data_IF_473774899786
#
_entry.id   IF_473774899786
#
_cell.length_a   1.000
_cell.length_b   1.000
_cell.length_c   1.000
_cell.angle_alpha   90.00
_cell.angle_beta   90.00
_cell.angle_gamma   90.00
#
_symmetry.space_group_name_H-M   'P 1'
#
loop_
_entity.id
_entity.type
_entity.pdbx_description
1 polymer ?
#
# COMPACT_ATOMS: atom_id res chain seq x y z
N UNK A 1 -10.73 19.42 18.31
CA UNK A 1 -9.36 18.75 19.25
C UNK A 1 -9.20 18.55 20.21
N UNK A 2 -9.42 16.68 20.21
CA UNK A 2 -9.07 16.08 21.95
C UNK A 2 -7.61 16.85 22.49
N UNK A 3 -7.70 16.87 23.53
CA UNK A 3 -6.29 17.14 24.82
C UNK A 3 -5.54 15.89 24.82
N UNK A 4 -4.15 15.65 24.21
CA UNK A 4 -3.67 14.28 24.39
C UNK A 4 -3.59 13.61 25.73
N UNK A 5 -3.23 12.79 25.75
CA UNK A 5 -3.22 12.06 26.93
C UNK A 5 -2.35 12.55 28.12
N UNK A 6 -2.54 12.01 29.57
CA UNK A 6 -1.24 12.02 30.21
C UNK A 6 -0.13 10.88 29.90
N UNK A 7 -0.56 9.89 29.18
CA UNK A 7 0.18 9.19 28.78
C UNK A 7 0.49 9.75 27.94
N UNK A 8 0.09 9.93 26.58
CA UNK A 8 1.14 10.57 25.64
C UNK A 8 1.89 11.26 25.76
N UNK A 9 1.79 12.95 27.07
CA UNK A 9 2.45 13.49 26.92
C UNK A 9 4.06 13.22 27.53
N UNK A 10 3.90 11.89 28.36
CA UNK A 10 4.96 11.07 28.60
C UNK A 10 5.60 10.72 27.55
N UNK A 11 4.99 10.00 27.21
CA UNK A 11 5.97 9.10 26.17
C UNK A 11 6.33 10.30 25.15
N UNK A 12 5.70 10.76 25.28
CA UNK A 12 6.92 12.45 24.55
C UNK A 12 7.88 13.00 24.56
N UNK A 13 7.65 13.01 25.94
CA UNK A 13 8.89 13.62 27.07
C UNK A 13 9.85 12.78 26.72
N UNK A 14 9.42 11.26 27.18
CA UNK A 14 10.49 10.32 27.53
C UNK A 14 10.86 10.27 26.01
N UNK A 15 10.35 10.17 24.59
CA UNK A 15 11.28 10.22 23.66
C UNK A 15 11.92 11.31 22.99
N UNK A 16 11.64 13.01 23.54
CA UNK A 16 12.15 14.22 23.18
C UNK A 16 13.79 13.37 24.30
N UNK A 17 13.81 13.23 24.76
CA UNK A 17 14.88 12.57 26.08
C UNK A 17 15.67 11.72 25.37
N UNK A 18 15.14 10.33 25.05
CA UNK A 18 15.77 9.49 24.40
C UNK A 18 16.56 10.51 22.93
N UNK A 19 15.73 10.93 22.27
CA UNK A 19 16.61 11.19 20.90
C UNK A 19 17.47 12.86 21.85
N UNK A 20 17.31 13.66 22.55
CA UNK A 20 18.45 14.97 22.96
C UNK A 20 19.87 13.82 23.62
N UNK A 21 19.68 12.89 24.52
CA UNK A 21 20.41 12.71 25.12
C UNK A 21 21.33 11.26 25.10
N UNK A 22 20.66 10.77 24.11
CA UNK A 22 20.93 9.49 23.58
C UNK A 22 21.57 8.44 24.65
N UNK A 23 22.17 7.36 24.43
CA UNK A 23 22.73 6.24 25.66
C UNK A 23 23.45 6.78 26.66
N UNK A 24 23.75 7.94 26.69
CA UNK A 24 24.97 8.54 27.83
C UNK A 24 24.56 8.87 29.06
N UNK A 25 23.05 9.62 28.84
CA UNK A 25 22.12 9.94 29.79
C UNK A 25 20.84 9.22 30.26
N UNK A 26 20.89 8.07 29.24
CA UNK A 26 19.62 7.59 29.44
C UNK A 26 19.40 6.07 29.78
N UNK A 27 19.20 5.49 31.21
CA UNK A 27 19.19 4.16 31.50
C UNK A 27 17.97 3.34 30.68
N UNK A 28 18.17 2.80 29.63
CA UNK A 28 17.24 1.81 28.86
C UNK A 28 16.94 0.93 29.48
N UNK A 29 17.66 0.07 30.36
CA UNK A 29 17.04 -0.74 31.36
C UNK A 29 15.75 -0.71 32.19
N UNK A 30 15.53 0.57 32.29
CA UNK A 30 14.03 1.26 32.82
C UNK A 30 12.74 1.31 32.22
N UNK A 31 13.69 0.97 30.70
CA UNK A 31 12.38 0.56 29.52
C UNK A 31 11.33 -0.10 29.83
N UNK A 32 12.19 -1.82 30.44
CA UNK A 32 11.33 -3.12 30.35
C UNK A 32 10.35 -2.94 31.84
N UNK A 33 10.19 -2.21 32.73
CA UNK A 33 9.34 -1.30 33.05
C UNK A 33 7.98 -0.82 33.06
N UNK A 34 8.45 -0.14 31.72
CA UNK A 34 7.51 0.71 31.54
C UNK A 34 5.65 -0.30 30.69
N UNK A 35 4.74 -0.02 31.10
CA UNK A 35 3.00 -0.17 30.37
C UNK A 35 3.78 -0.95 29.15
N UNK A 36 2.97 -1.99 28.62
CA UNK A 36 3.62 -1.85 26.98
C UNK A 36 2.79 -1.05 25.72
N UNK A 37 1.88 -0.63 26.27
CA UNK A 37 1.41 0.57 25.37
C UNK A 37 2.14 2.15 25.17
N UNK A 38 2.51 1.98 26.69
CA UNK A 38 3.43 3.75 26.36
C UNK A 38 4.76 3.03 26.20
N UNK A 39 5.40 1.93 25.65
CA UNK A 39 6.29 1.31 25.19
C UNK A 39 5.90 1.37 23.50
N UNK A 40 5.08 0.43 23.06
CA UNK A 40 4.60 0.47 21.98
C UNK A 40 4.07 1.94 21.30
N UNK A 41 3.60 2.82 21.81
CA UNK A 41 3.48 4.59 21.73
C UNK A 41 4.87 5.36 21.56
N UNK A 42 6.04 4.85 22.24
CA UNK A 42 7.03 4.94 22.37
C UNK A 42 7.95 4.76 21.04
N UNK A 43 7.42 3.33 20.56
CA UNK A 43 7.99 2.90 19.07
C UNK A 43 8.04 3.69 18.31
N UNK A 44 6.80 3.82 18.16
CA UNK A 44 5.78 4.69 17.16
C UNK A 44 6.54 5.92 17.06
N UNK A 45 6.76 6.73 17.64
CA UNK A 45 7.49 8.14 17.82
C UNK A 45 8.89 8.05 17.61
N UNK A 46 9.64 6.95 18.21
CA UNK A 46 10.95 7.09 17.45
C UNK A 46 11.15 6.42 16.49
N UNK A 47 10.06 5.79 15.40
CA UNK A 47 10.26 5.50 14.33
C UNK A 47 9.90 6.71 13.07
N UNK A 48 8.82 7.28 13.59
CA UNK A 48 8.26 8.55 13.25
C UNK A 48 9.18 9.42 12.93
N UNK A 49 10.29 9.70 14.21
CA UNK A 49 11.31 10.42 14.08
C UNK A 49 12.96 9.88 13.79
N UNK A 50 13.06 8.45 13.02
CA UNK A 50 14.19 7.88 12.70
C UNK A 50 15.29 7.76 13.72
N UNK A 51 14.85 7.83 15.15
CA UNK A 51 15.58 7.65 16.28
C UNK A 51 15.86 6.40 17.28
N UNK A 52 14.76 5.02 16.41
CA UNK A 52 15.04 3.99 16.93
C UNK A 52 16.37 3.37 16.98
N UNK A 53 16.92 2.62 18.06
CA UNK A 53 17.94 2.14 17.96
C UNK A 53 18.21 0.87 18.72
N UNK A 54 19.25 0.28 18.51
CA UNK A 54 19.27 -1.43 19.15
C UNK A 54 19.50 -1.05 20.78
N UNK A 55 19.06 -0.08 21.17
CA UNK A 55 19.11 0.38 22.93
C UNK A 55 17.93 0.07 23.24
N UNK A 56 16.78 0.44 22.49
CA UNK A 56 15.34 0.27 22.82
C UNK A 56 14.66 -1.40 22.24
N UNK A 57 14.80 -1.28 21.06
CA UNK A 57 13.85 -2.07 20.41
C UNK A 57 13.87 -3.89 21.46
N UNK A 58 15.34 -3.94 21.81
CA UNK A 58 15.20 -5.32 22.72
C UNK A 58 14.40 -5.55 23.79
N UNK A 59 13.84 -3.89 24.31
CA UNK A 59 12.93 -4.22 25.38
C UNK A 59 12.10 -4.36 24.99
N UNK A 60 11.24 -4.25 23.75
CA UNK A 60 9.81 -4.28 23.45
C UNK A 60 9.72 -5.77 22.15
N UNK A 61 10.87 -6.13 22.01
CA UNK A 61 10.51 -8.10 21.45
C UNK A 61 10.49 -8.53 23.03
N UNK A 62 9.03 -9.28 22.96
CA UNK A 62 9.14 -9.63 23.88
C UNK A 62 7.71 -10.95 23.30
N UNK A 63 7.27 -11.73 24.11
CA UNK A 63 6.16 -12.97 23.62
C UNK A 63 4.83 -12.37 23.88
N UNK A 64 4.31 -11.07 24.29
CA UNK A 64 3.27 -10.32 24.25
C UNK A 64 3.21 -9.75 23.05
N UNK A 65 4.22 -9.26 22.09
CA UNK A 65 4.21 -8.69 20.74
C UNK A 65 3.73 -9.08 19.84
N UNK A 66 2.49 -8.75 19.24
CA UNK A 66 1.68 -9.23 18.45
C UNK A 66 2.09 -8.02 17.06
N UNK A 67 1.97 -6.62 17.38
CA UNK A 67 2.64 -5.85 15.89
C UNK A 67 3.60 -4.92 16.00
N UNK A 68 4.54 -4.84 15.00
CA UNK A 68 5.57 -4.27 15.13
C UNK A 68 6.10 -3.31 14.17
N UNK A 69 6.05 -2.01 14.43
CA UNK A 69 6.47 -0.81 13.14
C UNK A 69 7.36 -0.48 13.84
N UNK A 70 8.62 -0.63 12.13
CA UNK A 70 9.58 -0.68 12.07
C UNK A 70 10.15 0.48 10.75
N UNK A 71 9.03 1.02 9.73
CA UNK A 71 9.13 1.45 8.74
C UNK A 71 10.16 2.18 8.59
N UNK A 72 11.33 2.15 8.08
CA UNK A 72 12.37 3.14 7.91
C UNK A 72 13.36 3.26 8.99
N UNK A 73 12.99 2.13 9.78
CA UNK A 73 14.02 2.13 10.84
C UNK A 73 15.38 1.89 10.51
N UNK A 74 16.39 2.58 10.57
CA UNK A 74 17.75 2.81 9.22
C UNK A 74 19.14 2.81 10.18
N UNK A 75 19.15 3.07 11.41
CA UNK A 75 19.81 3.02 12.62
C UNK A 75 19.88 1.40 13.44
N UNK A 76 19.21 0.67 13.18
CA UNK A 76 18.73 -0.17 13.60
C UNK A 76 20.08 -1.62 12.75
N UNK A 77 20.86 -2.12 13.93
CA UNK A 77 21.86 -3.17 13.31
C UNK A 77 21.24 -4.56 12.71
N UNK A 78 21.49 -5.39 12.27
CA UNK A 78 21.08 -6.49 11.77
C UNK A 78 20.93 -7.33 12.61
N UNK A 79 21.89 -7.67 13.09
CA UNK A 79 21.55 -8.58 14.99
C UNK A 79 20.44 -8.58 15.59
N UNK A 80 20.04 -7.12 16.12
CA UNK A 80 18.68 -6.86 16.71
C UNK A 80 17.39 -7.35 15.87
N UNK A 81 17.78 -6.95 14.74
CA UNK A 81 16.15 -7.73 13.77
C UNK A 81 16.18 -8.84 13.61
N UNK A 82 17.40 -9.39 13.68
CA UNK A 82 17.37 -11.23 14.04
C UNK A 82 16.87 -11.71 14.92
N UNK A 83 16.67 -11.17 16.12
CA UNK A 83 16.19 -11.82 17.49
C UNK A 83 14.64 -11.45 17.20
N UNK A 84 14.16 -10.82 16.00
CA UNK A 84 12.62 -10.75 16.38
C UNK A 84 11.64 -12.05 16.14
N UNK A 85 11.97 -12.83 15.32
CA UNK A 85 11.42 -13.59 15.10
C UNK A 85 11.20 -15.02 16.45
N UNK A 86 12.66 -15.17 17.11
CA UNK A 86 12.60 -16.09 18.09
C UNK A 86 11.95 -15.63 19.31
N UNK A 87 12.08 -13.78 19.57
CA UNK A 87 11.47 -13.30 21.02
C UNK A 87 10.23 -12.94 20.71
N UNK A 88 9.81 -12.85 19.62
CA UNK A 88 7.85 -12.98 19.56
C UNK A 88 7.24 -13.60 18.52
N UNK A 89 6.97 -14.76 19.44
CA UNK A 89 6.31 -16.08 19.07
C UNK A 89 4.86 -15.74 18.42
N UNK A 90 3.94 -14.12 18.92
CA UNK A 90 2.58 -13.89 18.94
C UNK A 90 2.50 -13.11 17.78
N UNK A 91 3.48 -12.81 16.94
CA UNK A 91 3.69 -11.73 15.93
C UNK A 91 2.83 -12.03 15.13
N UNK A 92 1.68 -11.10 14.91
CA UNK A 92 0.76 -11.10 13.60
C UNK A 92 0.80 -9.85 12.80
N UNK A 93 2.21 -9.24 13.13
CA UNK A 93 2.18 -7.90 12.11
C UNK A 93 3.68 -7.01 12.32
N UNK A 94 4.41 -7.58 11.22
CA UNK A 94 5.81 -6.88 11.27
C UNK A 94 5.64 -6.17 9.80
N UNK A 95 5.78 -4.57 10.08
CA UNK A 95 6.51 -3.90 8.91
C UNK A 95 7.72 -3.31 9.24
N UNK A 96 8.59 -3.74 8.18
CA UNK A 96 10.52 -3.20 8.23
C UNK A 96 10.60 -2.62 7.07
N UNK A 97 9.62 -2.24 6.08
CA UNK A 97 9.48 -1.29 5.03
C UNK A 97 10.74 -0.77 4.75
N UNK A 98 11.04 -0.06 3.94
CA UNK A 98 12.76 0.81 3.98
C UNK A 98 13.62 0.36 4.65
N UNK A 99 13.94 -0.76 5.45
CA UNK A 99 14.89 -1.16 6.20
C UNK A 99 15.90 -2.20 5.65
N UNK A 100 17.34 -1.34 5.34
CA UNK A 100 18.00 -1.76 4.50
C UNK A 100 19.26 -2.96 4.69
N UNK A 101 19.10 -3.14 6.45
CA UNK A 101 19.76 -3.88 6.58
C UNK A 101 18.97 -4.82 6.84
N UNK A 102 17.22 -5.34 6.42
CA UNK A 102 16.86 -6.24 6.44
C UNK A 102 16.98 -7.59 5.26
N UNK A 103 17.43 -8.90 5.47
CA UNK A 103 17.92 -9.81 4.51
C UNK A 103 17.12 -11.22 4.50
N UNK A 104 16.76 -12.22 3.89
CA UNK A 104 16.60 -13.82 3.95
C UNK A 104 16.67 -14.22 5.10
N UNK A 105 17.63 -14.14 6.38
CA UNK A 105 17.39 -14.73 6.85
C UNK A 105 16.71 -14.02 8.26
N UNK A 106 16.71 -12.97 8.32
CA UNK A 106 15.40 -12.31 9.31
C UNK A 106 14.30 -12.78 8.95
N UNK A 107 13.58 -12.50 7.75
CA UNK A 107 12.30 -12.88 7.11
C UNK A 107 12.13 -14.24 7.42
N UNK A 108 12.83 -15.37 7.10
CA UNK A 108 13.30 -16.97 7.56
C UNK A 108 12.42 -16.84 9.10
N UNK A 109 13.39 -16.77 9.74
CA UNK A 109 13.19 -16.33 11.09
C UNK A 109 11.86 -15.83 11.46
N UNK A 110 11.71 -14.82 11.06
CA UNK A 110 10.06 -14.39 11.68
C UNK A 110 8.89 -15.58 10.47
N UNK A 111 8.92 -15.88 9.71
CA UNK A 111 7.90 -16.95 9.07
C UNK A 111 8.33 -18.15 9.51
N UNK A 112 9.21 -19.01 10.32
CA UNK A 112 9.71 -20.25 11.02
C UNK A 112 9.01 -19.98 12.32
N UNK A 113 9.27 -18.61 12.67
CA UNK A 113 8.81 -18.97 14.78
C UNK A 113 7.67 -18.50 15.00
N UNK A 114 7.07 -17.50 13.62
CA UNK A 114 6.06 -16.39 13.96
C UNK A 114 4.97 -17.18 13.12
N UNK A 115 4.08 -18.34 14.10
CA UNK A 115 3.09 -19.32 13.46
C UNK A 115 1.60 -18.28 13.28
N UNK A 116 1.37 -16.88 13.82
CA UNK A 116 0.04 -16.48 13.81
C UNK A 116 0.69 -15.16 13.11
N UNK A 117 1.53 -15.42 12.39
CA UNK A 117 1.66 -14.15 11.19
C UNK A 117 0.64 -14.04 10.27
N UNK A 118 0.01 -12.59 9.90
CA UNK A 118 -0.87 -12.03 9.16
C UNK A 118 -0.42 -11.15 8.25
N UNK A 119 0.41 -10.57 8.56
CA UNK A 119 0.71 -9.28 7.30
C UNK A 119 2.53 -9.05 7.75
N UNK A 120 3.13 -9.32 6.40
CA UNK A 120 3.92 -8.80 6.53
C UNK A 120 5.05 -8.17 5.42
N UNK A 121 5.23 -6.55 5.76
CA UNK A 121 5.38 -5.67 5.48
C UNK A 121 7.21 -5.52 4.72
N UNK A 122 7.59 -5.89 3.88
CA UNK A 122 8.89 -5.85 3.61
C UNK A 122 9.51 -4.67 2.49
N UNK A 123 8.47 -4.25 2.05
CA UNK A 123 9.10 -2.89 0.35
C UNK A 123 10.16 -1.91 0.90
N UNK A 124 10.72 -1.97 -0.36
CA UNK A 124 12.14 -1.66 -0.28
C UNK A 124 13.71 -2.27 0.05
N UNK A 125 13.36 -3.06 0.64
CA UNK A 125 14.16 -4.06 1.34
C UNK A 125 15.25 -4.86 0.22
N UNK A 126 15.93 -4.48 -0.51
CA UNK A 126 16.68 -4.34 -1.82
C UNK A 126 17.75 -5.91 -1.17
N UNK A 127 17.53 -6.60 -0.28
CA UNK A 127 18.79 -7.95 0.03
C UNK A 127 17.71 -8.98 -0.06
N UNK A 128 16.44 -8.99 -0.11
CA UNK A 128 15.29 -10.09 -0.23
C UNK A 128 15.45 -10.61 -1.48
N UNK A 129 15.05 -11.90 -1.65
CA UNK A 129 15.00 -12.71 -2.82
C UNK A 129 14.90 -13.79 -2.44
N UNK A 130 13.53 -14.39 -3.54
CA UNK A 130 13.52 -15.79 -3.18
C UNK A 130 13.76 -16.94 -2.24
N UNK A 131 14.88 -16.84 -2.15
CA UNK A 131 15.75 -17.52 -0.45
C UNK A 131 14.89 -17.09 0.75
N UNK A 132 14.41 -15.99 0.70
CA UNK A 132 13.57 -15.42 2.05
C UNK A 132 12.08 -16.46 1.99
N UNK A 133 12.13 -17.23 1.23
CA UNK A 133 10.42 -17.63 0.70
C UNK A 133 10.74 -19.41 0.81
N UNK A 134 11.69 -19.61 -0.08
CA UNK A 134 11.87 -21.08 -0.76
C UNK A 134 11.93 -21.89 1.00
N UNK A 135 11.51 -23.32 0.80
CA UNK A 135 11.21 -24.64 1.40
C UNK A 135 12.62 -25.11 1.22
N UNK A 136 13.47 -24.96 0.20
CA UNK A 136 14.20 -26.08 0.19
C UNK A 136 15.73 -26.35 0.84
N UNK A 137 15.83 -25.28 2.21
CA UNK A 137 17.20 -25.05 2.88
C UNK A 137 16.62 -25.48 4.30
N UNK A 138 15.27 -26.24 4.33
CA UNK A 138 15.00 -26.40 5.75
C UNK A 138 13.98 -27.55 5.64
N UNK A 139 13.92 -28.81 6.79
CA UNK A 139 13.10 -29.90 7.22
C UNK A 139 11.67 -29.83 7.51
N UNK A 140 10.92 -28.40 7.58
CA UNK A 140 9.54 -28.04 7.76
C UNK A 140 9.31 -26.67 6.90
N UNK A 141 7.71 -27.17 6.39
CA UNK A 141 7.84 -25.37 5.51
C UNK A 141 7.55 -24.41 6.95
N UNK A 142 7.80 -22.87 6.07
CA UNK A 142 7.49 -21.79 6.97
C UNK A 142 6.23 -21.70 7.40
N UNK A 143 5.97 -21.86 9.02
CA UNK A 143 4.48 -22.31 9.27
C UNK A 143 4.19 -20.80 9.41
N UNK A 144 4.42 -19.79 9.43
CA UNK A 144 3.96 -18.40 8.92
C UNK A 144 3.42 -18.01 7.52
N UNK A 145 3.59 -18.58 6.74
CA UNK A 145 3.02 -18.90 5.69
C UNK A 145 1.82 -19.12 5.50
N UNK A 146 1.73 -19.78 6.26
CA UNK A 146 0.31 -21.02 6.26
C UNK A 146 -0.66 -19.58 7.35
N UNK A 147 -0.72 -18.82 7.55
CA UNK A 147 -1.64 -17.94 7.83
C UNK A 147 -1.31 -16.38 7.39
N UNK A 148 -0.57 -16.02 6.70
CA UNK A 148 -0.63 -15.11 6.06
C UNK A 148 -1.36 -14.80 4.87
N UNK A 149 -2.23 -13.40 5.17
CA UNK A 149 -3.07 -12.77 4.71
C UNK A 149 -2.76 -11.31 4.14
N UNK A 150 -1.39 -11.30 4.41
CA UNK A 150 -1.41 -9.61 3.73
C UNK A 150 0.68 -9.78 3.40
N UNK A 151 0.88 -9.99 2.07
CA UNK A 151 2.45 -9.77 1.99
C UNK A 151 2.72 -8.31 1.15
N UNK A 152 3.78 -7.81 1.20
CA UNK A 152 4.29 -6.26 0.70
C UNK A 152 5.22 -6.66 0.38
N UNK A 153 6.09 -7.06 -1.10
CA UNK A 153 7.39 -6.84 -1.00
C UNK A 153 7.88 -5.86 -2.36
N UNK A 154 7.21 -4.64 -2.34
CA UNK A 154 7.42 -4.01 -3.41
C UNK A 154 9.10 -2.79 -3.59
N UNK A 155 9.41 -3.28 -4.64
CA UNK A 155 10.91 -2.74 -4.70
C UNK A 155 11.34 -3.36 -4.26
N UNK A 156 11.62 -4.47 -3.84
CA UNK A 156 12.83 -6.09 -3.73
C UNK A 156 12.86 -6.75 -4.91
N UNK A 157 14.27 -6.17 -5.22
CA UNK A 157 14.97 -6.17 -6.38
C UNK A 157 15.27 -7.51 -6.92
N UNK A 158 15.54 -8.79 -6.05
CA UNK A 158 15.95 -9.75 -6.34
C UNK A 158 14.86 -11.05 -6.06
N UNK A 159 13.21 -10.52 -5.70
CA UNK A 159 12.58 -11.22 -5.79
C UNK A 159 11.80 -11.51 -6.95
N UNK A 160 11.58 -12.88 -7.75
CA UNK A 160 11.51 -13.30 -9.20
C UNK A 160 10.03 -13.62 -8.88
N UNK A 161 9.17 -13.92 -10.29
CA UNK A 161 7.94 -14.00 -10.49
C UNK A 161 8.06 -15.95 -10.26
N UNK A 162 8.95 -16.00 -9.97
CA UNK A 162 9.21 -17.86 -9.92
C UNK A 162 9.01 -18.01 -8.74
N UNK A 163 9.81 -17.05 -7.86
CA UNK A 163 9.58 -17.29 -6.60
C UNK A 163 8.12 -16.70 -5.15
N UNK A 164 7.66 -15.81 -6.22
CA UNK A 164 6.68 -15.35 -5.79
C UNK A 164 5.58 -16.61 -6.34
N UNK A 165 5.58 -17.22 -7.07
CA UNK A 165 4.11 -17.84 -8.01
C UNK A 165 4.56 -19.12 -6.69
N UNK A 166 5.91 -19.86 -7.02
CA UNK A 166 6.34 -20.92 -6.49
C UNK A 166 5.94 -21.19 -5.27
N UNK A 167 7.39 -20.47 -4.51
CA UNK A 167 7.36 -20.37 -2.74
C UNK A 167 5.68 -19.26 -2.55
N UNK A 168 5.94 -18.55 -2.11
CA UNK A 168 4.50 -17.32 -1.86
C UNK A 168 3.26 -17.81 -1.86
N UNK A 169 3.14 -17.91 -3.11
CA UNK A 169 1.28 -18.12 -3.29
C UNK A 169 1.07 -19.69 -3.10
N UNK A 170 2.22 -20.67 -3.56
CA UNK A 170 2.13 -21.87 -3.05
C UNK A 170 1.82 -22.13 -1.86
N UNK A 171 2.10 -21.80 -0.54
CA UNK A 171 2.76 -21.70 0.68
C UNK A 171 1.66 -20.82 1.93
N UNK A 172 1.25 -20.20 0.92
CA UNK A 172 0.36 -18.71 1.56
C UNK A 172 -0.70 -18.95 1.38
N UNK A 173 -1.93 -20.08 1.38
CA UNK A 173 -3.31 -20.49 0.73
C UNK A 173 -4.77 -19.20 1.11
N UNK A 174 -4.17 -18.24 2.24
CA UNK A 174 -4.90 -17.50 2.62
C UNK A 174 -4.54 -15.95 2.51
N UNK A 175 -3.50 -15.65 1.32
CA UNK A 175 -3.10 -14.63 1.38
C UNK A 175 -4.54 -14.03 0.00
N UNK A 176 -4.91 -12.43 0.95
CA UNK A 176 -5.56 -11.57 0.30
C UNK A 176 -5.05 -10.61 -0.39
N UNK A 177 -4.37 -10.03 0.22
CA UNK A 177 -3.58 -8.57 -0.12
C UNK A 177 -2.38 -8.83 -0.14
N UNK A 178 -1.53 -8.18 -1.56
CA UNK A 178 -0.24 -8.72 -2.44
C UNK A 178 0.05 -7.13 -2.66
N UNK A 179 1.25 -6.34 -2.46
CA UNK A 179 1.74 -4.91 -2.48
C UNK A 179 3.20 -5.62 -3.33
N UNK A 180 3.20 -5.07 -4.74
CA UNK A 180 4.27 -5.76 -5.71
C UNK A 180 5.02 -4.17 -6.51
N UNK A 181 4.37 -3.13 -5.66
CA UNK A 181 4.77 -1.47 -5.98
C UNK A 181 6.25 -1.78 -6.58
N UNK A 182 6.30 -0.89 -7.71
CA UNK A 182 7.96 -0.51 -8.36
C UNK A 182 8.35 -2.04 -8.73
N UNK A 183 7.76 -3.22 -8.36
CA UNK A 183 8.17 -4.55 -8.97
C UNK A 183 8.42 -4.62 -10.48
N UNK A 184 8.98 -3.80 -11.12
CA UNK A 184 9.08 -4.05 -12.44
C UNK A 184 10.03 -5.37 -13.14
N UNK A 185 10.82 -5.63 -12.38
CA UNK A 185 11.50 -7.09 -12.73
C UNK A 185 10.65 -8.13 -12.91
N UNK A 186 9.37 -8.17 -11.77
CA UNK A 186 8.32 -9.54 -11.71
C UNK A 186 7.33 -9.17 -12.47
N UNK A 187 6.97 -8.30 -12.53
CA UNK A 187 5.42 -8.36 -12.99
C UNK A 187 5.64 -8.38 -14.46
N UNK A 188 5.32 -8.98 -15.34
CA UNK A 188 4.65 -8.86 -16.30
C UNK A 188 3.23 -8.91 -16.87
N UNK A 189 2.22 -9.06 -17.96
CA UNK A 189 0.95 -8.83 -18.25
C UNK A 189 0.94 -10.14 -17.91
N UNK A 190 1.31 -11.44 -18.29
CA UNK A 190 1.18 -12.79 -17.72
C UNK A 190 1.02 -13.07 -16.63
N UNK A 191 1.91 -12.66 -15.77
CA UNK A 191 2.28 -12.97 -14.18
C UNK A 191 1.07 -11.94 -13.21
N UNK A 192 0.78 -10.58 -13.69
CA UNK A 192 -0.35 -9.75 -13.48
C UNK A 192 -1.64 -10.42 -13.77
N UNK A 193 -2.26 -10.93 -15.19
CA UNK A 193 -3.40 -11.74 -15.38
C UNK A 193 -3.09 -12.52 -14.38
N UNK A 194 -3.06 -13.65 -14.11
CA UNK A 194 -2.30 -14.83 -12.84
C UNK A 194 -2.78 -14.49 -11.30
N UNK A 195 -2.16 -13.40 -11.05
CA UNK A 195 -2.68 -12.46 -10.28
C UNK A 195 -3.79 -12.11 -9.66
N UNK A 196 -4.55 -11.76 -10.49
CA UNK A 196 -5.59 -11.09 -10.84
C UNK A 196 -7.20 -12.15 -10.60
N UNK A 197 -6.73 -12.78 -10.91
CA UNK A 197 -7.83 -14.22 -11.39
C UNK A 197 -7.27 -15.73 -11.48
N UNK A 198 -6.80 -16.35 -10.44
CA UNK A 198 -6.29 -17.41 -10.04
C UNK A 198 -5.99 -17.52 -8.72
N UNK A 199 -5.54 -16.62 -8.07
CA UNK A 199 -5.40 -16.96 -6.58
C UNK A 199 -6.13 -16.32 -5.42
N UNK A 200 -7.41 -15.89 -6.15
CA UNK A 200 -8.79 -15.07 -4.89
C UNK A 200 -8.03 -13.71 -4.33
N UNK A 201 -7.36 -13.02 -4.54
CA UNK A 201 -6.95 -11.97 -4.05
C UNK A 201 -7.91 -10.92 -3.86
N UNK A 202 -7.89 -10.27 -2.82
CA UNK A 202 -9.11 -8.86 -2.81
C UNK A 202 -8.12 -7.58 -2.87
N UNK A 203 -7.07 -7.69 -2.69
CA UNK A 203 -6.39 -6.09 -2.65
C UNK A 203 -5.29 -6.28 -3.20
N UNK A 204 -4.12 -5.39 -4.36
CA UNK A 204 -3.34 -5.58 -5.33
C UNK A 204 -2.80 -4.54 -6.10
N UNK A 205 -1.94 -4.17 -5.33
CA UNK A 205 -1.09 -3.15 -6.27
C UNK A 205 0.38 -3.53 -6.64
N UNK A 206 -0.51 -2.73 -7.68
CA UNK A 206 0.83 -3.12 -8.89
C UNK A 206 1.59 -1.63 -9.34
N UNK A 207 1.05 -0.59 -8.62
CA UNK A 207 1.75 1.09 -8.97
C UNK A 207 3.23 0.74 -9.27
N UNK A 208 3.91 1.46 -10.38
CA UNK A 208 4.97 1.52 -10.94
C UNK A 208 5.40 0.58 -11.67
N UNK A 209 4.40 -0.41 -11.97
CA UNK A 209 5.43 -1.49 -12.91
C UNK A 209 4.77 -1.20 -14.10
N UNK A 210 5.53 -0.04 -15.00
CA UNK A 210 5.58 0.09 -16.09
C UNK A 210 4.96 -0.50 -16.96
N UNK A 211 5.89 -1.87 -17.07
CA UNK A 211 5.62 -3.32 -18.07
C UNK A 211 4.00 -3.34 -18.09
N UNK A 212 3.20 -3.32 -17.07
CA UNK A 212 1.92 -3.79 -17.09
C UNK A 212 1.11 -2.71 -18.23
N UNK A 213 0.29 -3.15 -19.13
CA UNK A 213 -0.25 -2.82 -20.46
C UNK A 213 -2.24 -2.91 -19.96
N UNK A 214 -2.89 -2.86 -21.39
CA UNK A 214 -4.16 -3.03 -21.00
C UNK A 214 -4.41 -5.31 -21.34
N UNK A 215 -3.21 -5.60 -21.44
CA UNK A 215 -3.45 -7.02 -21.95
C UNK A 215 -3.95 -8.26 -20.91
N UNK A 216 -3.33 -7.64 -19.47
CA UNK A 216 -4.15 -8.50 -18.33
C UNK A 216 -5.67 -8.44 -17.98
N UNK A 217 -5.76 -7.31 -18.61
CA UNK A 217 -7.15 -6.49 -18.45
C UNK A 217 -8.18 -6.75 -19.61
N UNK A 218 -7.78 -7.02 -20.83
CA UNK A 218 -8.56 -7.48 -21.99
C UNK A 218 -9.30 -8.85 -21.53
N UNK A 219 -9.83 -8.68 -22.28
CA UNK A 219 -10.98 -10.10 -22.35
C UNK A 219 -10.26 -11.48 -22.84
N UNK A 220 -9.68 -12.18 -22.27
CA UNK A 220 -9.60 -13.76 -23.13
C UNK A 220 -10.32 -14.64 -22.26
N UNK A 221 -11.80 -14.74 -23.08
CA UNK A 221 -12.41 -15.93 -22.70
C UNK A 221 -12.11 -17.40 -23.09
N UNK A 222 -10.80 -17.17 -23.99
CA UNK A 222 -10.99 -18.35 -25.34
C UNK A 222 -9.52 -18.74 -25.13
N UNK A 223 -8.34 -18.48 -24.23
CA UNK A 223 -7.32 -19.67 -23.50
C UNK A 223 -7.11 -20.27 -22.66
N UNK A 224 -8.26 -20.37 -22.04
CA UNK A 224 -8.08 -21.26 -20.76
C UNK A 224 -9.30 -22.36 -20.56
N UNK A 225 -9.97 -22.56 -21.81
CA UNK A 225 -10.82 -23.77 -21.82
C UNK A 225 -12.09 -23.49 -20.61
N UNK A 226 -12.74 -22.46 -20.32
CA UNK A 226 -13.58 -22.10 -19.64
C UNK A 226 -15.25 -22.04 -19.60
N UNK A 227 -16.06 -22.91 -18.59
CA UNK A 227 -17.31 -22.65 -18.75
C UNK A 227 -18.08 -21.36 -18.37
N UNK A 228 -19.05 -21.21 -18.75
CA UNK A 228 -19.93 -20.31 -18.25
C UNK A 228 -20.79 -20.58 -16.83
N UNK A 229 -20.15 -19.98 -15.83
CA UNK A 229 -20.01 -19.77 -14.68
C UNK A 229 -19.37 -20.02 -13.03
N UNK A 230 -18.23 -19.58 -13.70
CA UNK A 230 -17.29 -19.67 -12.65
C UNK A 230 -17.00 -17.84 -11.75
N UNK A 231 -17.06 -17.86 -10.33
CA UNK A 231 -17.05 -16.86 -9.31
C UNK A 231 -16.51 -15.81 -9.81
N UNK A 232 -17.35 -14.66 -9.71
CA UNK A 232 -16.99 -13.43 -10.42
C UNK A 232 -15.18 -13.07 -9.05
N UNK A 233 -14.25 -12.21 -9.85
CA UNK A 233 -13.28 -12.15 -9.06
C UNK A 233 -13.57 -11.60 -7.73
N UNK A 234 -12.71 -11.57 -6.51
CA UNK A 234 -12.83 -11.47 -5.10
C UNK A 234 -12.52 -10.21 -4.98
N UNK A 235 -11.72 -9.25 -5.60
CA UNK A 235 -11.05 -8.22 -5.33
C UNK A 235 -11.62 -7.26 -5.56
N UNK A 236 -11.37 -6.28 -4.44
CA UNK A 236 -12.14 -4.79 -4.32
C UNK A 236 -11.34 -3.96 -3.93
N UNK A 237 -9.83 -3.60 -4.49
CA UNK A 237 -9.09 -3.15 -4.29
C UNK A 237 -7.57 -3.37 -5.78
N UNK A 238 -7.51 -2.51 -6.38
CA UNK A 238 -6.83 -2.08 -7.42
C UNK A 238 -5.99 -1.13 -7.40
N UNK A 239 -4.48 -0.95 -7.27
CA UNK A 239 -3.51 0.39 -7.40
C UNK A 239 -2.92 0.34 -9.18
N UNK A 240 -2.95 0.60 -9.71
CA UNK A 240 -2.42 0.78 -11.17
C UNK A 240 -1.65 2.14 -11.04
N UNK A 241 -1.60 2.54 -10.58
CA UNK A 241 -0.62 4.48 -10.17
C UNK A 241 0.61 3.88 -10.91
N UNK A 242 0.79 5.05 -12.19
CA UNK A 242 2.10 5.01 -13.15
C UNK A 242 2.35 3.66 -13.87
N UNK A 243 1.22 3.28 -14.13
CA UNK A 243 1.01 2.00 -15.41
C UNK A 243 1.02 2.28 -16.73
N UNK A 244 1.13 1.28 -17.78
CA UNK A 244 1.00 1.81 -18.66
C UNK A 244 -0.42 1.59 -19.48
N UNK A 245 -1.39 0.94 -18.66
CA UNK A 245 -2.92 1.05 -19.04
C UNK A 245 -3.84 2.10 -19.95
N UNK A 246 -4.49 1.91 -20.61
CA UNK A 246 -5.33 2.82 -21.08
C UNK A 246 -7.26 2.49 -20.80
N UNK A 247 -7.70 3.05 -21.45
CA UNK A 247 -9.00 3.42 -21.15
C UNK A 247 -9.90 1.57 -21.69
N UNK A 248 -9.31 1.05 -22.52
CA UNK A 248 -10.08 -0.73 -22.78
C UNK A 248 -9.52 -1.25 -21.40
N UNK A 249 -8.19 -1.35 -20.74
CA UNK A 249 -8.02 -1.45 -19.57
C UNK A 249 -9.27 -1.47 -18.33
N UNK A 250 -9.00 -0.38 -18.28
CA UNK A 250 -9.95 0.48 -17.17
C UNK A 250 -11.99 -0.43 -17.49
N UNK A 251 -12.19 -0.28 -18.88
CA UNK A 251 -14.10 -0.71 -19.08
C UNK A 251 -13.25 -2.21 -18.64
N UNK A 252 -11.90 -2.80 -18.99
CA UNK A 252 -12.03 -4.61 -18.79
C UNK A 252 -12.57 -4.73 -17.33
N UNK A 253 -11.56 -4.29 -16.33
CA UNK A 253 -11.83 -3.90 -15.21
C UNK A 253 -13.16 -4.07 -14.94
N UNK A 254 -13.79 -2.90 -15.17
CA UNK A 254 -15.81 -2.55 -14.69
C UNK A 254 -16.12 -3.85 -14.82
N UNK A 255 -16.08 -4.05 -16.46
CA UNK A 255 -17.06 -5.49 -16.53
C UNK A 255 -16.72 -6.43 -15.95
N UNK A 256 -15.47 -6.68 -14.91
CA UNK A 256 -15.33 -8.14 -14.51
C UNK A 256 -14.76 -8.15 -13.03
N UNK A 257 -14.77 -6.78 -12.31
CA UNK A 257 -14.92 -6.14 -10.96
C UNK A 257 -15.33 -5.74 -10.76
N UNK A 258 -17.21 -5.76 -10.91
CA UNK A 258 -17.94 -4.64 -10.33
C UNK A 258 -18.24 -4.54 -8.70
N UNK A 259 -17.54 -5.14 -8.14
CA UNK A 259 -17.36 -4.53 -6.47
C UNK A 259 -16.73 -4.10 -6.04
N UNK A 260 -15.74 -3.73 -6.98
CA UNK A 260 -14.47 -2.98 -6.91
C UNK A 260 -14.97 -1.52 -5.81
N UNK A 261 -14.38 -1.44 -4.71
CA UNK A 261 -14.40 -0.41 -3.61
C UNK A 261 -12.97 0.87 -3.75
N UNK A 262 -11.67 0.30 -3.91
CA UNK A 262 -10.66 1.37 -4.01
C UNK A 262 -10.04 0.65 -5.61
N UNK A 263 -9.98 2.27 -6.08
CA UNK A 263 -9.66 2.42 -7.41
C UNK A 263 -8.41 3.51 -7.63
N UNK A 264 -7.24 2.53 -8.06
CA UNK A 264 -5.96 4.02 -8.11
C UNK A 264 -5.25 4.15 -9.57
N UNK A 265 -5.97 4.37 -10.47
CA UNK A 265 -5.14 5.01 -12.03
C UNK A 265 -4.28 6.31 -12.12
N UNK A 266 -3.81 6.74 -10.62
CA UNK A 266 -3.16 7.76 -10.84
C UNK A 266 -1.96 7.95 -11.64
N UNK A 267 -1.75 9.26 -12.13
CA UNK A 267 -0.61 9.18 -13.68
C UNK A 267 -0.64 7.92 -14.58
N UNK A 268 -1.92 7.38 -14.55
CA UNK A 268 -2.50 6.71 -15.75
C UNK A 268 -2.57 7.95 -16.74
N UNK A 269 -2.15 8.25 -17.39
CA UNK A 269 -1.62 10.00 -19.06
C UNK A 269 -2.88 8.90 -20.26
N UNK A 270 -3.04 7.73 -20.08
CA UNK A 270 -3.71 7.23 -21.05
C UNK A 270 -5.33 7.07 -20.81
N UNK A 271 -5.53 7.24 -19.77
CA UNK A 271 -6.68 7.44 -19.05
C UNK A 271 -7.40 8.31 -19.21
N UNK A 272 -8.66 8.44 -20.00
CA UNK A 272 -9.71 9.86 -19.84
C UNK A 272 -11.22 8.88 -19.60
N UNK A 273 -11.81 10.32 -19.96
CA UNK A 273 -13.48 9.74 -19.49
C UNK A 273 -14.36 8.26 -20.19
N UNK A 274 -13.02 8.16 -21.00
CA UNK A 274 -13.83 6.63 -21.81
C UNK A 274 -13.77 5.85 -20.70
N UNK A 275 -12.97 5.21 -20.28
CA UNK A 275 -12.28 4.65 -19.47
C UNK A 275 -12.68 4.61 -17.49
N UNK A 276 -13.10 5.76 -17.40
CA UNK A 276 -13.15 6.19 -15.84
C UNK A 276 -14.63 6.22 -15.74
N UNK A 277 -15.71 6.90 -17.08
CA UNK A 277 -16.96 7.04 -16.75
C UNK A 277 -17.40 5.73 -16.87
N UNK A 278 -17.00 4.67 -17.78
CA UNK A 278 -17.17 3.03 -17.52
C UNK A 278 -16.96 2.08 -16.37
N UNK A 279 -15.64 3.03 -15.46
CA UNK A 279 -15.59 2.41 -14.45
C UNK A 279 -16.44 2.56 -13.19
N UNK A 280 -16.51 4.07 -13.24
CA UNK A 280 -17.79 4.67 -12.18
C UNK A 280 -19.04 4.19 -12.55
N UNK A 281 -19.51 3.43 -13.51
CA UNK A 281 -20.95 3.47 -13.68
C UNK A 281 -20.97 1.95 -13.44
N UNK A 282 -19.80 0.90 -13.68
CA UNK A 282 -20.44 -0.64 -13.22
C UNK A 282 -19.74 -1.06 -12.00
N UNK A 283 -18.84 -0.32 -11.31
CA UNK A 283 -18.40 -0.49 -9.82
C UNK A 283 -19.43 0.35 -9.15
N UNK A 284 -19.95 -0.04 -8.93
CA UNK A 284 -21.11 0.62 -7.56
C UNK A 284 -20.55 0.55 -6.31
N UNK A 285 -19.86 0.14 -6.01
CA UNK A 285 -19.35 -0.72 -4.65
C UNK A 285 -18.19 0.87 -4.17
N UNK A 286 -17.82 1.63 -5.00
CA UNK A 286 -16.54 2.28 -5.64
C UNK A 286 -16.43 3.48 -3.98
N UNK A 287 -15.41 3.79 -3.44
CA UNK A 287 -15.41 3.70 -2.07
C UNK A 287 -14.13 5.04 -2.09
N UNK A 288 -13.08 4.61 -2.80
CA UNK A 288 -11.79 5.34 -3.27
C UNK A 288 -11.53 5.81 -4.09
N UNK A 289 -11.21 6.74 -5.04
CA UNK A 289 -11.01 6.92 -6.39
C UNK A 289 -9.96 7.56 -6.88
N UNK A 290 -8.79 7.12 -7.21
CA UNK A 290 -7.84 8.24 -7.75
C UNK A 290 -7.57 7.79 -8.76
N UNK A 291 -7.68 9.51 -9.69
CA UNK A 291 -7.15 9.68 -10.97
C UNK A 291 -6.93 10.40 -11.44
N UNK A 292 -5.58 11.04 -10.37
CA UNK A 292 -4.62 12.07 -10.69
C UNK A 292 -3.82 11.99 -11.66
N UNK A 293 -3.35 13.43 -12.33
CA UNK A 293 -2.89 13.52 -13.51
C UNK A 293 -2.97 12.37 -14.43
N UNK A 294 -4.87 12.59 -14.72
CA UNK A 294 -4.74 11.73 -16.18
C UNK A 294 -5.42 12.33 -17.00
N UNK A 295 -6.33 11.76 -18.43
CA UNK A 295 -6.45 12.69 -19.36
C UNK A 295 -8.56 13.08 -19.05
N UNK A 296 -8.69 12.38 -17.93
CA UNK A 296 -10.22 12.73 -17.60
C UNK A 296 -10.80 14.41 -17.27
N UNK A 297 -11.98 14.77 -17.94
CA UNK A 297 -12.50 16.07 -17.88
C UNK A 297 -13.31 15.94 -16.97
N UNK A 298 -14.49 17.25 -17.43
CA UNK A 298 -15.70 17.40 -16.00
C UNK A 298 -17.04 16.55 -16.99
N UNK A 299 -16.44 15.77 -17.89
CA UNK A 299 -17.74 14.28 -18.27
C UNK A 299 -17.60 13.10 -17.09
N UNK A 300 -16.29 13.08 -16.56
CA UNK A 300 -15.82 12.04 -15.05
C UNK A 300 -16.70 12.50 -13.60
N UNK A 301 -16.50 13.90 -13.70
CA UNK A 301 -17.51 14.19 -12.75
C UNK A 301 -18.82 14.30 -12.57
N UNK A 302 -19.43 14.81 -13.37
CA UNK A 302 -20.90 13.97 -13.67
C UNK A 302 -21.12 12.73 -13.84
N UNK A 303 -20.05 12.15 -14.14
CA UNK A 303 -20.81 10.20 -13.58
C UNK A 303 -20.16 10.12 -12.55
N UNK A 304 -19.26 10.34 -11.40
CA UNK A 304 -19.19 10.47 -10.40
C UNK A 304 -20.46 10.67 -9.16
N UNK A 305 -21.34 11.85 -9.91
CA UNK A 305 -22.39 11.96 -8.83
C UNK A 305 -23.20 10.73 -8.59
N UNK A 306 -22.76 9.46 -9.57
CA UNK A 306 -23.96 8.41 -9.64
C UNK A 306 -23.06 7.70 -8.60
N UNK A 307 -22.03 7.85 -7.82
CA UNK A 307 -21.15 6.85 -6.84
C UNK A 307 -22.27 7.13 -5.59
N UNK A 308 -22.52 6.08 -4.81
CA UNK A 308 -23.39 6.05 -3.83
C UNK A 308 -22.76 5.90 -2.62
N UNK A 309 -21.37 5.34 -2.58
CA UNK A 309 -20.51 4.63 -1.97
C UNK A 309 -19.31 5.83 -1.36
N UNK A 310 -18.82 6.49 -3.02
CA UNK A 310 -17.74 7.21 -2.98
C UNK A 310 -17.92 8.37 -1.72
N UNK A 311 -16.35 8.18 -1.03
CA UNK A 311 -15.83 8.25 0.68
C UNK A 311 -14.66 9.66 0.17
N UNK A 312 -14.05 8.95 -0.99
CA UNK A 312 -12.79 9.90 -1.51
C UNK A 312 -12.44 9.45 -2.73
N UNK A 313 -11.89 10.83 -3.06
CA UNK A 313 -11.71 11.23 -4.90
C UNK A 313 -10.45 12.52 -4.52
N UNK A 314 -9.55 11.75 -5.54
CA UNK A 314 -8.29 12.43 -6.07
C UNK A 314 -8.09 12.89 -7.79
N UNK A 315 -8.29 14.15 -7.73
CA UNK A 315 -8.73 14.52 -9.10
C UNK A 315 -7.50 15.74 -9.32
N UNK A 316 -6.62 15.46 -8.58
CA UNK A 316 -5.16 16.44 -8.68
C UNK A 316 -4.71 16.31 -10.05
N UNK A 317 -4.42 17.41 -10.54
CA UNK A 317 -2.91 17.35 -11.55
C UNK A 317 -4.55 17.03 -13.18
N UNK A 318 -5.42 16.84 -12.67
CA UNK A 318 -6.58 16.62 -14.17
C UNK A 318 -6.49 17.99 -15.28
N UNK A 319 -5.45 18.18 -15.47
CA UNK A 319 -5.69 19.65 -16.16
C UNK A 319 -6.32 19.97 -17.19
N UNK A 320 -7.27 18.39 -18.08
CA UNK A 320 -8.85 18.87 -19.05
C UNK A 320 -9.79 19.41 -18.27
N UNK A 321 -9.80 18.86 -17.16
CA UNK A 321 -11.06 19.71 -16.21
C UNK A 321 -11.38 20.66 -15.82
N UNK A 322 -12.28 21.12 -15.57
CA UNK A 322 -12.56 23.13 -15.44
C UNK A 322 -12.75 23.12 -14.18
N UNK A 323 -13.20 24.56 -13.89
CA UNK A 323 -13.42 24.75 -12.67
C UNK A 323 -15.28 24.50 -12.55
N UNK A 324 -15.61 24.05 -13.84
CA UNK A 324 -17.14 23.00 -14.04
C UNK A 324 -16.75 21.85 -12.90
N UNK A 325 -16.42 21.28 -12.76
CA UNK A 325 -16.14 20.26 -11.98
C UNK A 325 -16.72 20.09 -10.91
N UNK A 326 -16.12 21.31 -10.21
CA UNK A 326 -16.54 22.29 -8.87
C UNK A 326 -18.20 22.15 -8.44
N UNK A 327 -19.12 22.72 -9.54
CA UNK A 327 -19.74 23.25 -9.59
C UNK A 327 -21.15 21.57 -9.61
N UNK A 328 -20.26 21.06 -10.34
CA UNK A 328 -21.07 19.60 -10.87
C UNK A 328 -20.72 19.03 -9.36
N UNK A 329 -19.65 18.77 -8.88
CA UNK A 329 -19.72 18.02 -7.49
C UNK A 329 -20.47 18.87 -6.12
N UNK A 330 -20.77 20.53 -6.20
CA UNK A 330 -21.86 21.21 -5.39
C UNK A 330 -22.80 21.34 -5.62
N UNK A 331 -23.44 20.64 -6.59
CA UNK A 331 -25.12 21.17 -7.62
C UNK A 331 -26.00 20.58 -5.80
N UNK A 332 -26.91 21.44 -6.13
CA UNK A 332 -27.95 21.58 -4.49
C UNK A 332 -28.60 20.73 -5.11
N UNK A 333 -29.08 20.34 -6.65
CA UNK A 333 -30.39 19.97 -7.19
C UNK A 333 -30.11 18.94 -7.65
N UNK A 334 -29.08 17.98 -7.60
CA UNK A 334 -28.31 16.74 -7.58
C UNK A 334 -29.20 15.62 -7.05
N UNK A 335 -30.00 14.85 -7.71
CA UNK A 335 -30.87 13.78 -6.63
C UNK A 335 -30.00 12.68 -6.36
N UNK A 336 -28.91 12.96 -6.21
CA UNK A 336 -27.80 12.23 -5.26
C UNK A 336 -26.47 12.49 -5.35
N UNK A 337 -25.92 12.91 -4.43
CA UNK A 337 -24.69 13.28 -3.67
C UNK A 337 -23.50 12.19 -3.31
N UNK A 338 -22.37 12.28 -3.65
CA UNK A 338 -21.69 10.99 -3.37
C UNK A 338 -21.36 11.44 -1.85
N UNK A 339 -21.27 10.54 -0.80
CA UNK A 339 -21.16 10.97 0.56
C UNK A 339 -19.48 11.11 0.69
N UNK A 340 -18.54 12.26 -0.25
CA UNK A 340 -17.40 12.29 -0.11
C UNK A 340 -16.94 13.16 1.10
N UNK A 341 -15.78 12.58 2.04
CA UNK A 341 -15.00 13.14 2.99
C UNK A 341 -13.67 13.44 2.99
N UNK A 342 -13.50 13.18 1.88
CA UNK A 342 -12.02 13.48 1.11
C UNK A 342 -12.00 13.86 -0.14
N UNK A 343 -11.88 15.10 -0.89
CA UNK A 343 -12.00 15.80 -2.46
C UNK A 343 -10.45 16.47 -2.15
N UNK A 344 -9.54 16.26 -2.64
CA UNK A 344 -8.51 16.35 -3.65
C UNK A 344 -8.44 16.81 -4.82
N UNK A 345 -8.47 18.75 -5.01
CA UNK A 345 -8.44 18.83 -6.61
C UNK A 345 -7.00 19.61 -6.69
N UNK A 346 -6.18 19.58 -6.89
CA UNK A 346 -5.25 20.00 -6.37
C UNK A 346 -4.86 20.63 -7.81
N UNK A 347 -4.26 22.25 -8.66
CA UNK A 347 -4.09 22.14 -10.14
C UNK A 347 -4.71 21.46 -11.08
N UNK A 348 -6.16 21.18 -10.86
CA UNK A 348 -7.01 21.08 -11.96
C UNK A 348 -7.05 22.40 -12.58
N UNK A 349 -7.52 22.10 -14.15
CA UNK A 349 -7.88 23.04 -14.89
C UNK A 349 -6.58 23.67 -15.13
N UNK A 350 -5.49 23.55 -14.77
CA UNK A 350 -3.84 24.53 -15.07
C UNK A 350 -3.97 24.33 -16.82
N UNK A 351 -4.62 23.60 -17.73
CA UNK A 351 -4.32 24.42 -19.21
C UNK A 351 -5.65 25.59 -19.79
N UNK A 352 -6.59 25.98 -18.95
CA UNK A 352 -7.19 27.00 -18.78
C UNK A 352 -6.84 28.03 -18.38
N UNK A 353 -5.50 28.33 -17.31
CA UNK A 353 -5.10 29.50 -17.46
C UNK A 353 -3.42 29.94 -18.00
N UNK A 354 -3.37 31.15 -18.56
CA UNK A 354 -2.16 31.32 -18.99
C UNK A 354 -1.10 31.45 -18.26
N UNK A 355 -0.58 30.67 -17.00
CA UNK A 355 0.62 30.59 -16.63
C UNK A 355 1.26 29.65 -17.23
N UNK A 356 2.31 30.52 -17.89
CA UNK A 356 3.23 30.22 -18.94
C UNK A 356 4.10 28.97 -18.15
N UNK A 357 3.79 28.17 -19.12
CA UNK A 357 5.09 26.70 -19.01
C UNK A 357 6.35 27.16 -18.26
N UNK A 358 7.13 27.79 -17.97
CA UNK A 358 7.94 27.98 -17.11
C UNK A 358 7.64 28.39 -15.90
N UNK A 359 6.57 28.51 -15.15
CA UNK A 359 6.09 28.97 -13.77
C UNK A 359 5.41 27.50 -13.07
N UNK A 360 5.33 26.56 -13.60
CA UNK A 360 5.62 24.78 -13.00
C UNK A 360 6.76 24.42 -13.15
N UNK A 361 7.16 24.88 -11.78
CA UNK A 361 8.30 23.71 -11.46
C UNK A 361 8.41 22.22 -11.55
N UNK A 362 9.13 21.93 -11.59
CA UNK A 362 9.13 19.76 -11.95
C UNK A 362 8.13 19.59 -11.33
N UNK A 363 7.41 19.17 -12.37
CA UNK A 363 6.16 18.12 -11.59
C UNK A 363 6.21 17.14 -10.65
N UNK A 364 5.94 17.47 -9.24
CA UNK A 364 6.22 16.72 -7.66
C UNK A 364 6.11 15.23 -8.34
N UNK A 365 7.41 14.60 -7.96
CA UNK A 365 7.46 12.88 -8.62
C UNK A 365 5.50 12.24 -7.97
N UNK A 366 5.35 11.54 -8.96
CA UNK A 366 4.18 10.70 -8.79
C UNK A 366 4.13 10.20 -7.09
N UNK A 367 2.98 10.59 -6.43
CA UNK A 367 3.24 10.17 -4.84
C UNK A 367 2.87 8.48 -4.77
N UNK A 368 3.46 7.94 -3.92
CA UNK A 368 3.61 6.40 -4.04
C UNK A 368 2.69 6.25 -3.14
N UNK A 369 1.26 5.60 -3.54
CA UNK A 369 0.76 4.59 -2.57
C UNK A 369 1.21 3.97 -1.34
N UNK A 370 1.73 4.80 -0.28
CA UNK A 370 2.47 4.34 0.59
C UNK A 370 2.96 5.43 1.15
N UNK A 371 2.76 6.34 1.08
CA UNK A 371 3.81 7.55 2.08
C UNK A 371 2.74 8.83 2.45
N UNK A 372 1.14 8.75 2.34
CA UNK A 372 0.54 9.44 2.60
C UNK A 372 -0.11 8.77 4.30
N UNK A 373 0.27 8.76 4.97
CA UNK A 373 -0.46 8.85 6.39
C UNK A 373 -0.40 10.76 6.72
N UNK A 374 1.03 10.81 6.66
CA UNK A 374 1.68 12.20 7.45
C UNK A 374 1.72 13.59 6.75
N UNK A 375 1.01 13.73 5.55
CA UNK A 375 0.98 15.31 4.66
C UNK A 375 -0.05 16.09 5.77
N UNK A 376 -1.41 15.67 6.45
CA UNK A 376 -2.16 16.52 6.35
C UNK A 376 -2.14 17.01 8.23
N UNK A 377 -1.06 16.55 8.62
CA UNK A 377 -1.12 17.42 9.71
C UNK A 377 0.03 18.29 10.17
N UNK A 378 0.59 19.46 9.24
CA UNK A 378 1.75 20.21 9.93
C UNK A 378 1.23 21.71 8.46
N UNK A 379 1.00 22.65 9.62
CA UNK A 379 1.35 23.65 9.21
C UNK A 379 0.16 24.43 8.20
N UNK A 380 -0.38 25.05 8.60
CA UNK A 380 -0.87 27.13 8.41
C UNK A 380 -1.61 26.83 6.50
#
# INVERSE_FOLDING_TARGET
MQAPSLLELCVQKLAQSLIKYGPKRVRFARLSVLPRRALEALLDILVAKNALNDNVLPHALTCQTETLHLEGASQLRRCVLNTIGRSCPNLRMLDVRACQQVDNRIVRDVLQYCEHLEILRIDGCTRISDSAFAPALWKAPLAGLLGLKELSVGKCGQVTAEGLMGYVLKGAPYLRTLGLSYSRHIITDEVASELLFQFGLHAVDFSFCTQITDVPFQALPVMLGRSPGQPRSMLRELRLASTNIGDAAVEGIAQRVPQLEVFDAGFVMKLTDLGAVALVQSCTMLRVLCVCNTGITDATFKAIMRCRHLERLDASWCLRATSHALHILSDPDAEHRPPLRELVLDHLGAMSLDLGLDSLGPLPPPASPGLLPHLWDSQL
#
